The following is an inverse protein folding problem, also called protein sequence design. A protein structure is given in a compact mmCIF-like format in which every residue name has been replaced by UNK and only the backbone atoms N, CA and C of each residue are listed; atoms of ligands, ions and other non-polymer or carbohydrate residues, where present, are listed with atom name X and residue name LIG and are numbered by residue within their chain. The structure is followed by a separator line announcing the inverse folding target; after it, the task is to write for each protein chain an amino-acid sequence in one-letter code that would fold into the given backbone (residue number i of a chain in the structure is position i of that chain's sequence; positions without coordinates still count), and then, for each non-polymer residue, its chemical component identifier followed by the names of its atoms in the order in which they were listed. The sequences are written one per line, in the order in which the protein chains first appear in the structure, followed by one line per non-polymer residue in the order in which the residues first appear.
data_IF_710421289088
#
_entry.id   IF_710421289088
#
_cell.length_a   1.000
_cell.length_b   1.000
_cell.length_c   1.000
_cell.angle_alpha   90.00
_cell.angle_beta   90.00
_cell.angle_gamma   90.00
#
_symmetry.space_group_name_H-M   'P 1'
#
loop_
_entity.id
_entity.type
_entity.pdbx_description
1 polymer ?
#
# COMPACT_ATOMS: atom_id res chain seq x y z
N UNK A 1 21.43 12.14 16.27
CA UNK A 1 20.06 11.69 16.89
C UNK A 1 21.01 11.28 18.62
N UNK A 2 20.72 12.79 19.56
CA UNK A 2 20.91 12.53 20.99
C UNK A 2 20.16 11.63 21.50
N UNK A 3 19.97 10.60 21.94
CA UNK A 3 19.88 9.01 23.32
C UNK A 3 18.94 10.38 24.03
N UNK A 4 18.36 10.56 24.46
CA UNK A 4 17.37 11.27 25.76
C UNK A 4 18.47 10.71 27.11
N UNK A 5 18.93 11.53 28.28
CA UNK A 5 19.20 11.30 29.30
C UNK A 5 18.68 9.87 30.38
N UNK A 6 17.13 9.96 30.28
CA UNK A 6 16.52 8.99 30.25
C UNK A 6 16.83 7.84 29.73
N UNK A 7 17.00 7.55 28.53
CA UNK A 7 17.54 6.20 27.66
C UNK A 7 18.54 6.43 27.44
N UNK A 8 19.68 6.65 28.01
CA UNK A 8 20.63 6.71 28.70
C UNK A 8 21.33 5.54 29.89
N UNK A 9 20.59 6.28 30.61
CA UNK A 9 20.45 5.77 32.21
C UNK A 9 19.29 4.54 32.27
N UNK A 10 18.52 3.99 31.22
CA UNK A 10 17.63 2.90 31.05
C UNK A 10 18.75 1.64 30.46
N UNK A 11 19.75 2.06 29.71
CA UNK A 11 20.79 0.95 28.52
C UNK A 11 21.57 0.67 29.60
N UNK A 12 22.34 1.90 30.61
CA UNK A 12 23.41 1.75 32.20
C UNK A 12 22.87 0.59 32.98
N UNK A 13 21.48 0.81 33.39
CA UNK A 13 20.65 0.00 34.18
C UNK A 13 20.78 -1.87 33.46
N UNK A 14 19.99 -1.54 32.34
CA UNK A 14 20.29 -2.98 31.59
C UNK A 14 21.52 -3.54 31.42
N UNK A 15 22.65 -2.87 30.88
CA UNK A 15 23.43 -3.53 31.07
C UNK A 15 24.71 -4.22 32.17
N UNK A 16 24.43 -3.04 33.03
CA UNK A 16 24.94 -3.65 34.76
C UNK A 16 24.02 -4.75 34.83
N UNK A 17 23.05 -5.13 34.95
CA UNK A 17 22.24 -6.17 35.10
C UNK A 17 22.50 -7.17 34.63
N UNK A 18 22.10 -7.18 33.23
CA UNK A 18 23.22 -8.15 32.08
C UNK A 18 24.83 -8.37 32.44
N UNK A 19 25.37 -7.81 33.08
CA UNK A 19 26.66 -8.15 33.62
C UNK A 19 26.86 -9.04 35.11
N UNK A 20 26.08 -8.71 35.93
CA UNK A 20 26.12 -9.01 36.95
C UNK A 20 25.44 -10.71 37.28
N UNK A 21 24.69 -10.57 35.76
CA UNK A 21 24.14 -11.94 35.48
C UNK A 21 24.96 -12.95 34.75
N UNK A 22 25.57 -12.27 34.17
CA UNK A 22 26.52 -13.13 33.53
C UNK A 22 28.17 -13.21 34.56
N UNK A 23 27.87 -12.74 35.31
CA UNK A 23 29.10 -12.85 36.48
C UNK A 23 28.70 -14.32 37.48
N UNK A 24 27.41 -14.60 37.36
CA UNK A 24 26.49 -15.84 38.30
C UNK A 24 26.67 -17.05 37.59
N UNK A 25 26.48 -17.00 36.24
CA UNK A 25 26.63 -17.89 34.83
C UNK A 25 27.85 -18.32 35.03
N UNK A 26 29.11 -17.92 34.88
CA UNK A 26 30.25 -18.20 34.57
C UNK A 26 31.01 -18.10 35.84
N UNK A 27 31.16 -18.28 37.29
CA UNK A 27 32.09 -17.62 38.31
C UNK A 27 33.30 -18.22 38.23
N UNK A 28 33.75 -18.60 36.95
CA UNK A 28 35.77 -19.70 36.71
C UNK A 28 35.91 -19.58 35.41
N UNK A 29 34.90 -18.52 34.39
CA UNK A 29 35.71 -17.86 33.33
C UNK A 29 37.07 -17.16 34.09
N UNK A 30 38.24 -17.73 33.44
CA UNK A 30 39.77 -16.89 33.52
C UNK A 30 39.94 -16.00 32.90
N UNK A 31 39.18 -14.75 33.25
CA UNK A 31 39.49 -13.11 32.61
C UNK A 31 40.93 -12.82 32.60
N UNK A 32 40.69 -12.89 31.39
CA UNK A 32 42.35 -11.69 31.30
C UNK A 32 42.30 -10.36 31.98
N UNK A 33 43.50 -10.00 32.80
CA UNK A 33 43.52 -9.09 33.71
C UNK A 33 42.80 -7.61 32.67
N UNK A 34 42.83 -7.59 31.72
CA UNK A 34 42.36 -6.75 30.94
C UNK A 34 40.77 -6.35 30.69
N UNK A 35 39.99 -7.50 31.15
CA UNK A 35 38.55 -7.16 31.31
C UNK A 35 38.28 -6.82 32.63
N UNK A 36 39.41 -7.33 33.33
CA UNK A 36 38.85 -7.04 35.12
C UNK A 36 39.10 -5.31 35.33
N UNK A 37 40.15 -5.09 34.48
CA UNK A 37 40.49 -3.40 34.48
C UNK A 37 39.59 -2.22 33.53
N UNK A 38 38.95 -2.87 32.71
CA UNK A 38 37.85 -2.19 31.85
C UNK A 38 36.37 -2.43 32.62
N UNK A 39 36.25 -3.78 33.20
CA UNK A 39 34.92 -3.67 34.04
C UNK A 39 34.59 -2.81 35.09
N UNK A 40 35.91 -2.62 35.63
CA UNK A 40 36.06 -1.86 36.96
C UNK A 40 36.09 -0.21 36.52
N UNK A 41 36.33 0.03 35.51
CA UNK A 41 36.39 1.79 35.04
C UNK A 41 34.96 2.43 34.49
N UNK A 42 34.54 0.77 34.28
CA UNK A 42 32.83 1.39 33.51
C UNK A 42 31.83 1.47 34.78
N UNK A 43 32.25 0.28 36.10
CA UNK A 43 31.91 0.17 37.63
C UNK A 43 31.68 2.44 38.01
N UNK A 44 33.34 2.34 37.93
CA UNK A 44 33.53 3.40 38.04
C UNK A 44 33.00 4.71 37.92
N UNK A 45 32.60 4.75 36.12
CA UNK A 45 31.71 5.80 35.42
C UNK A 45 30.41 5.55 35.74
N UNK A 46 29.83 4.56 36.48
CA UNK A 46 28.53 4.37 36.40
C UNK A 46 28.21 4.69 37.77
N UNK A 47 28.81 4.60 39.01
CA UNK A 47 29.11 4.98 39.85
C UNK A 47 28.98 6.90 39.88
N UNK A 48 30.01 7.73 39.23
CA UNK A 48 29.86 8.89 39.17
C UNK A 48 28.55 9.73 38.13
N UNK A 49 28.34 8.68 37.40
CA UNK A 49 27.18 9.48 36.75
C UNK A 49 25.78 8.69 37.68
N UNK A 50 25.94 8.19 38.27
CA UNK A 50 24.66 8.28 39.83
C UNK A 50 24.55 9.09 40.89
N UNK A 51 26.02 9.64 41.29
CA UNK A 51 26.23 10.34 42.16
C UNK A 51 25.91 11.93 41.59
N UNK A 52 25.27 12.04 40.73
CA UNK A 52 25.57 13.39 40.54
C UNK A 52 24.08 13.93 40.96
N UNK A 53 23.58 14.77 41.65
CA UNK A 53 22.16 15.26 42.16
C UNK A 53 21.35 15.50 41.43
N UNK A 54 19.84 15.05 41.17
CA UNK A 54 18.76 15.42 40.36
C UNK A 54 18.37 17.02 39.98
N UNK A 55 18.70 17.26 39.14
CA UNK A 55 18.38 18.83 38.38
C UNK A 55 16.98 18.62 38.05
N UNK A 56 15.79 17.61 38.47
CA UNK A 56 14.29 17.23 37.96
C UNK A 56 13.63 18.63 38.49
N UNK A 57 14.52 19.66 38.03
CA UNK A 57 12.96 20.57 38.08
C UNK A 57 12.87 21.61 37.44
N UNK A 58 14.33 21.68 36.61
CA UNK A 58 13.82 22.66 35.47
C UNK A 58 12.92 22.54 34.12
N UNK A 59 12.25 23.23 34.41
CA UNK A 59 10.83 23.36 33.72
C UNK A 59 11.39 23.71 32.12
N UNK A 60 11.49 23.01 31.35
CA UNK A 60 12.09 23.07 30.00
C UNK A 60 11.33 24.59 29.55
N UNK A 61 11.49 25.64 29.24
CA UNK A 61 11.15 26.89 28.79
C UNK A 61 12.11 26.42 27.26
N UNK A 62 11.82 27.07 26.11
CA UNK A 62 13.03 26.71 24.96
C UNK A 62 13.41 27.83 25.37
N UNK A 63 14.77 27.76 24.86
CA UNK A 63 15.81 29.29 24.93
C UNK A 63 14.98 30.51 24.29
N UNK A 64 14.82 31.24 24.74
CA UNK A 64 13.93 32.90 23.90
C UNK A 64 14.61 32.80 23.01
N UNK A 65 14.37 33.23 21.89
CA UNK A 65 15.18 33.95 20.82
C UNK A 65 15.13 35.23 21.32
N UNK A 66 16.31 35.61 21.85
CA UNK A 66 16.93 36.59 22.19
C UNK A 66 17.47 36.77 20.49
N UNK A 67 17.29 37.75 19.73
CA UNK A 67 18.35 38.63 19.14
C UNK A 67 19.40 38.73 19.14
N UNK A 68 20.57 37.47 19.39
CA UNK A 68 21.77 37.43 19.88
C UNK A 68 22.63 37.23 17.92
N UNK A 69 23.45 38.37 17.94
CA UNK A 69 24.19 38.40 16.84
C UNK A 69 25.39 37.92 17.72
N UNK A 70 25.72 36.97 17.31
CA UNK A 70 26.69 35.92 17.83
C UNK A 70 28.00 36.30 17.19
N UNK A 71 28.46 37.42 17.92
CA UNK A 71 30.21 37.50 17.77
C UNK A 71 30.83 36.82 17.70
N UNK A 72 31.64 36.24 16.04
CA UNK A 72 32.54 35.77 16.59
C UNK A 72 33.79 36.34 17.04
N UNK A 73 34.01 35.73 18.38
CA UNK A 73 35.28 36.03 18.57
C UNK A 73 36.57 35.21 17.90
N UNK A 74 37.47 36.25 17.81
CA UNK A 74 38.51 35.65 16.57
C UNK A 74 39.33 33.93 16.86
N UNK A 75 39.02 32.85 16.30
CA UNK A 75 38.92 31.57 17.00
C UNK A 75 40.80 31.33 16.83
N UNK A 76 41.45 31.79 17.64
CA UNK A 76 42.50 31.56 18.17
C UNK A 76 42.79 29.74 17.82
N UNK A 77 43.36 29.23 16.63
CA UNK A 77 43.80 28.23 16.24
C UNK A 77 45.01 28.10 16.56
N UNK A 78 45.41 26.77 17.46
CA UNK A 78 46.35 26.62 17.79
C UNK A 78 47.56 25.83 16.68
N UNK A 79 46.98 25.47 15.53
CA UNK A 79 48.48 25.08 14.39
C UNK A 79 48.02 26.04 13.35
N UNK A 80 48.79 26.69 13.29
CA UNK A 80 48.53 27.79 12.13
C UNK A 80 48.40 27.59 10.66
N UNK A 81 48.84 26.10 10.44
CA UNK A 81 48.60 25.35 8.77
C UNK A 81 47.43 24.76 8.73
N UNK A 82 45.73 24.82 9.37
CA UNK A 82 44.78 23.74 9.27
C UNK A 82 44.17 25.02 9.00
N UNK A 83 44.36 26.61 8.88
CA UNK A 83 43.31 27.46 8.63
C UNK A 83 42.59 27.33 7.90
N UNK A 84 43.25 26.67 6.60
CA UNK A 84 42.77 26.68 5.45
C UNK A 84 41.32 25.36 5.20
N UNK A 85 41.38 24.57 6.40
CA UNK A 85 40.46 23.59 6.55
C UNK A 85 39.30 23.75 7.50
N UNK A 86 39.36 24.93 8.10
CA UNK A 86 38.40 25.75 8.64
C UNK A 86 38.06 26.78 8.29
N UNK A 87 37.01 26.73 7.07
CA UNK A 87 36.11 27.32 6.19
C UNK A 87 34.79 27.74 7.37
N UNK A 88 34.90 28.55 8.50
CA UNK A 88 33.61 29.54 9.34
C UNK A 88 33.39 30.18 8.56
N UNK A 89 32.57 29.86 7.04
CA UNK A 89 31.97 30.71 6.25
C UNK A 89 30.33 30.73 6.65
N UNK A 90 29.99 31.73 7.30
CA UNK A 90 28.24 31.64 7.84
C UNK A 90 27.55 30.93 6.66
N UNK A 91 27.09 30.19 6.50
CA UNK A 91 26.60 29.60 5.46
C UNK A 91 24.99 29.20 5.79
N UNK A 92 24.69 29.81 7.34
CA UNK A 92 23.02 29.68 7.37
C UNK A 92 22.08 30.89 7.35
N UNK A 93 22.82 31.78 6.48
CA UNK A 93 22.51 32.61 5.47
C UNK A 93 22.15 32.35 4.44
N UNK A 94 22.76 31.70 3.89
CA UNK A 94 22.77 31.20 2.39
C UNK A 94 21.04 29.77 2.61
N UNK A 95 20.76 29.53 3.69
CA UNK A 95 20.11 28.21 3.73
C UNK A 95 18.88 29.08 3.26
N UNK A 96 18.39 30.22 3.22
CA UNK A 96 17.14 30.69 3.34
C UNK A 96 16.41 30.92 5.07
N UNK A 97 15.13 31.46 5.10
CA UNK A 97 13.94 31.39 6.02
C UNK A 97 13.69 30.17 6.82
N UNK A 98 14.29 29.69 7.98
CA UNK A 98 14.00 28.44 8.22
C UNK A 98 12.27 28.12 8.11
N UNK A 99 11.83 26.48 7.43
CA UNK A 99 10.85 27.07 7.06
C UNK A 99 9.82 26.02 8.87
N UNK A 100 8.75 27.23 9.22
CA UNK A 100 8.36 27.09 10.13
C UNK A 100 8.04 25.58 10.74
N UNK A 101 7.94 25.13 11.95
CA UNK A 101 8.51 23.85 12.31
C UNK A 101 6.63 22.72 11.72
N UNK A 102 6.57 21.96 10.68
CA UNK A 102 5.28 21.00 10.64
C UNK A 102 4.57 20.67 12.14
N UNK A 103 3.39 21.14 12.50
CA UNK A 103 2.16 20.28 13.13
C UNK A 103 2.11 18.78 13.11
N UNK A 104 2.69 17.76 13.58
CA UNK A 104 2.77 16.33 13.84
C UNK A 104 1.21 16.14 14.20
N UNK A 105 0.37 15.52 13.41
CA UNK A 105 -0.78 15.14 14.25
C UNK A 105 0.11 13.58 14.50
N UNK A 106 -0.51 13.05 15.79
CA UNK A 106 -0.47 11.70 16.08
C UNK A 106 -1.57 11.07 15.65
N UNK A 107 -0.54 9.39 14.82
CA UNK A 107 -1.87 8.92 13.95
C UNK A 107 -2.10 7.72 15.29
N UNK A 108 -3.19 7.33 15.32
CA UNK A 108 -3.97 6.00 16.19
C UNK A 108 -4.09 5.30 15.27
N UNK A 109 -2.76 4.18 15.29
CA UNK A 109 -2.55 2.68 15.32
C UNK A 109 -3.18 1.66 15.88
N UNK A 110 -3.04 2.35 17.28
CA UNK A 110 -3.33 1.55 18.55
C UNK A 110 -5.13 0.57 18.30
N UNK A 111 -6.45 1.51 17.33
CA UNK A 111 -7.55 1.43 17.37
C UNK A 111 -7.77 -0.22 16.52
N UNK A 112 -6.57 -0.34 15.46
CA UNK A 112 -6.05 -1.32 14.36
C UNK A 112 -6.43 -2.37 14.78
N UNK A 113 -7.59 -3.25 14.86
CA UNK A 113 -7.59 -4.87 15.39
C UNK A 113 -6.55 -5.54 14.24
N UNK A 114 -5.72 -6.55 15.33
CA UNK A 114 -5.09 -7.30 15.09
C UNK A 114 -5.60 -8.85 14.96
N UNK A 115 -6.92 -9.03 15.09
CA UNK A 115 -7.25 -10.38 15.08
C UNK A 115 -8.06 -10.15 13.94
N UNK A 116 -8.25 -11.33 13.29
CA UNK A 116 -9.21 -11.97 11.87
C UNK A 116 -10.77 -11.68 12.40
N UNK A 117 -11.71 -10.49 11.71
CA UNK A 117 -12.56 -10.04 11.79
C UNK A 117 -13.79 -10.96 11.37
N UNK A 118 -14.53 -10.87 12.36
CA UNK A 118 -15.68 -12.11 12.41
C UNK A 118 -16.88 -11.22 11.95
N UNK A 119 -17.21 -10.21 11.71
CA UNK A 119 -18.38 -9.56 11.76
C UNK A 119 -18.66 -8.27 11.09
N UNK A 120 -19.36 -8.17 9.98
CA UNK A 120 -19.18 -6.77 9.11
C UNK A 120 -19.20 -5.34 10.12
N UNK A 121 -19.95 -5.13 11.21
CA UNK A 121 -19.75 -3.69 12.12
C UNK A 121 -17.53 -3.64 12.09
N UNK A 122 -17.11 -4.49 12.75
CA UNK A 122 -15.69 -4.64 12.73
C UNK A 122 -15.10 -4.36 11.52
N UNK A 123 -15.60 -5.22 10.61
CA UNK A 123 -14.75 -4.84 9.11
C UNK A 123 -15.05 -3.23 8.79
N UNK A 124 -16.49 -2.79 9.29
CA UNK A 124 -16.62 -1.51 8.57
C UNK A 124 -15.55 -0.30 9.68
N UNK A 125 -15.56 -0.84 10.49
CA UNK A 125 -14.82 0.45 11.62
C UNK A 125 -13.18 -0.09 11.29
N UNK A 126 -12.88 -1.17 11.08
CA UNK A 126 -11.21 -1.48 10.73
C UNK A 126 -11.30 -0.44 9.02
N UNK A 127 -11.88 -1.20 8.14
CA UNK A 127 -11.31 -0.16 7.07
C UNK A 127 -11.87 1.30 6.86
N UNK A 128 -12.27 1.75 7.72
CA UNK A 128 -12.88 3.95 8.08
C UNK A 128 -11.47 3.83 8.64
N UNK A 129 -11.09 3.29 9.86
CA UNK A 129 -9.88 3.07 10.88
C UNK A 129 -8.52 3.44 10.12
N UNK A 130 -8.41 2.09 9.35
CA UNK A 130 -7.66 1.87 8.50
C UNK A 130 -6.95 2.76 7.38
N UNK A 131 -8.18 3.24 6.58
CA UNK A 131 -7.89 4.19 5.36
C UNK A 131 -7.82 5.51 6.38
N UNK A 132 -8.08 6.03 7.26
CA UNK A 132 -7.88 7.52 7.58
C UNK A 132 -6.21 7.31 8.73
N UNK A 133 -6.06 6.22 9.32
CA UNK A 133 -4.99 6.45 9.50
C UNK A 133 -3.75 6.61 9.12
N UNK A 134 -3.69 5.35 7.62
CA UNK A 134 -3.37 5.44 6.49
C UNK A 134 -2.87 7.30 5.59
N UNK A 135 -4.07 7.46 5.30
CA UNK A 135 -4.52 8.97 4.85
C UNK A 135 -3.30 9.88 5.44
N UNK A 136 -3.43 9.94 6.82
CA UNK A 136 -3.01 10.49 7.82
C UNK A 136 -1.13 10.52 7.92
N UNK A 137 -0.81 9.22 7.62
CA UNK A 137 0.71 8.80 7.22
C UNK A 137 1.11 9.32 6.27
N UNK A 138 0.51 9.11 5.54
CA UNK A 138 1.04 9.49 4.06
C UNK A 138 1.02 11.24 3.77
N UNK A 139 -0.20 11.65 4.51
CA UNK A 139 -0.18 13.23 4.01
C UNK A 139 1.00 13.90 5.69
N UNK A 140 1.70 13.14 6.17
CA UNK A 140 2.61 13.39 6.75
C UNK A 140 4.01 13.11 6.76
N UNK A 141 4.11 12.22 5.54
CA UNK A 141 5.53 11.62 5.40
C UNK A 141 6.30 12.49 4.88
N UNK A 142 6.83 13.50 4.95
CA UNK A 142 7.85 14.43 4.42
C UNK A 142 8.59 14.79 6.44
N UNK A 143 7.33 14.56 7.50
CA UNK A 143 7.90 14.47 8.99
C UNK A 143 7.73 12.99 9.39
N UNK A 144 6.92 12.21 9.00
CA UNK A 144 7.11 10.56 9.77
C UNK A 144 8.00 10.12 8.58
N UNK A 145 9.33 9.57 9.20
CA UNK A 145 10.33 8.42 8.25
C UNK A 145 9.53 7.60 8.40
N UNK A 146 9.47 6.76 6.96
CA UNK A 146 9.51 4.87 6.75
C UNK A 146 7.41 5.01 6.30
N UNK A 147 6.46 6.21 6.41
CA UNK A 147 5.23 5.82 6.15
C UNK A 147 4.63 5.85 5.19
N UNK A 148 5.21 5.41 4.15
CA UNK A 148 4.77 4.36 3.12
C UNK A 148 5.28 3.34 3.08
N UNK A 149 6.26 2.97 4.18
CA UNK A 149 6.52 1.91 4.22
C UNK A 149 5.67 1.19 5.39
N UNK A 150 5.17 1.63 6.69
CA UNK A 150 4.17 1.87 7.28
C UNK A 150 2.86 1.47 6.93
N UNK A 151 2.20 2.43 5.78
CA UNK A 151 1.53 1.96 5.21
C UNK A 151 1.03 0.91 3.99
N UNK A 152 2.51 0.25 3.67
CA UNK A 152 2.40 -0.94 2.83
C UNK A 152 2.61 -1.61 3.62
N UNK A 153 2.76 -1.70 4.62
CA UNK A 153 3.19 -3.38 5.27
C UNK A 153 1.52 -3.57 6.30
N UNK A 154 1.07 -2.07 7.03
CA UNK A 154 -0.52 -2.06 7.42
C UNK A 154 -1.28 -2.41 6.48
N UNK A 155 -1.41 -2.36 4.68
CA UNK A 155 -2.20 -2.89 4.56
C UNK A 155 -1.99 -4.20 3.91
N UNK A 156 -1.03 -4.51 3.90
CA UNK A 156 -0.62 -6.15 3.39
C UNK A 156 -1.15 -6.75 4.88
N UNK A 157 -0.90 -6.19 6.06
CA UNK A 157 -1.52 -7.24 7.31
C UNK A 157 -2.55 -7.19 7.00
N UNK A 158 -3.12 -6.27 7.16
CA UNK A 158 -4.72 -5.93 7.09
C UNK A 158 -5.05 -6.88 5.97
N UNK A 159 -4.85 -7.28 4.87
CA UNK A 159 -5.47 -7.94 3.63
C UNK A 159 -4.98 -9.11 3.95
N UNK A 160 -4.10 -9.62 4.44
CA UNK A 160 -3.62 -10.73 4.48
C UNK A 160 -3.99 -12.02 5.89
N UNK A 161 -3.96 -10.81 6.88
CA UNK A 161 -4.42 -11.71 8.25
C UNK A 161 -5.52 -11.43 8.80
N UNK A 162 -5.84 -10.12 8.87
CA UNK A 162 -7.08 -9.58 9.80
C UNK A 162 -8.27 -9.44 8.71
N UNK A 163 -8.50 -9.18 7.66
CA UNK A 163 -9.92 -9.24 6.66
C UNK A 163 -10.22 -10.80 6.34
N UNK A 164 -11.40 -10.94 6.27
CA UNK A 164 -12.09 -12.25 5.49
C UNK A 164 -11.33 -12.92 4.56
N UNK A 165 -10.33 -14.16 4.33
CA UNK A 165 -10.18 -14.58 3.27
C UNK A 165 -11.44 -14.79 2.29
N UNK A 166 -11.36 -14.98 0.97
CA UNK A 166 -12.46 -15.17 -0.04
C UNK A 166 -13.00 -16.75 0.53
N UNK A 167 -12.51 -17.81 0.90
CA UNK A 167 -12.80 -18.65 1.53
C UNK A 167 -13.25 -18.94 2.48
N UNK A 168 -13.36 -17.59 3.34
CA UNK A 168 -14.62 -17.85 4.50
C UNK A 168 -15.33 -17.91 4.36
N UNK A 169 -16.45 -18.62 3.90
CA UNK A 169 -18.09 -18.87 3.53
C UNK A 169 -18.79 -18.82 4.58
N UNK A 170 -18.50 -18.78 5.86
CA UNK A 170 -19.12 -18.25 7.15
C UNK A 170 -19.26 -16.82 7.13
N UNK A 171 -18.13 -16.22 7.06
CA UNK A 171 -17.93 -14.70 7.00
C UNK A 171 -19.38 -14.26 5.55
N UNK A 172 -18.89 -14.50 4.76
CA UNK A 172 -19.54 -14.19 3.26
C UNK A 172 -20.69 -14.40 3.55
N UNK A 173 -21.59 -15.51 3.72
CA UNK A 173 -23.15 -15.29 4.37
C UNK A 173 -23.93 -14.84 5.01
N UNK A 174 -22.99 -13.81 6.35
CA UNK A 174 -23.57 -13.03 7.10
C UNK A 174 -24.58 -12.25 6.07
N UNK A 175 -25.91 -12.21 7.08
CA UNK A 175 -27.33 -11.28 6.66
C UNK A 175 -26.84 -9.76 6.49
N UNK A 176 -25.78 -9.09 7.30
CA UNK A 176 -25.30 -7.72 7.37
C UNK A 176 -24.73 -7.27 6.22
N UNK A 177 -24.22 -8.37 5.45
CA UNK A 177 -23.46 -8.06 4.36
C UNK A 177 -24.52 -8.06 3.04
N UNK A 178 -25.49 -8.26 3.26
CA UNK A 178 -26.56 -8.10 2.33
C UNK A 178 -27.59 -6.81 2.60
N UNK A 179 -27.12 -5.66 3.48
CA UNK A 179 -27.87 -4.43 3.76
C UNK A 179 -26.88 -3.86 2.75
N UNK A 180 -27.31 -2.70 2.27
CA UNK A 180 -27.16 -2.60 0.50
C UNK A 180 -26.01 -1.10 1.35
N UNK A 181 -26.51 -0.31 2.51
CA UNK A 181 -25.27 0.61 2.93
C UNK A 181 -24.04 0.22 3.76
N UNK A 182 -24.37 -0.62 4.55
CA UNK A 182 -22.68 -1.99 4.85
C UNK A 182 -22.32 -1.96 3.12
N UNK A 183 -22.79 -2.90 2.17
CA UNK A 183 -22.14 -3.12 1.32
C UNK A 183 -21.22 -2.24 0.79
N UNK A 184 -22.18 -0.96 0.46
CA UNK A 184 -21.46 0.03 -0.40
C UNK A 184 -20.44 0.71 0.01
N UNK A 185 -20.65 0.85 1.67
CA UNK A 185 -19.63 1.30 2.39
C UNK A 185 -18.21 1.06 2.47
N UNK A 186 -18.52 -0.68 2.53
CA UNK A 186 -17.15 -1.95 2.26
C UNK A 186 -16.51 -1.62 1.10
N UNK A 187 -17.28 -1.39 0.13
CA UNK A 187 -16.81 -1.59 -1.81
C UNK A 187 -16.21 0.30 -1.97
N UNK A 188 -16.41 1.42 -1.17
CA UNK A 188 -15.86 2.41 -1.32
C UNK A 188 -14.47 2.62 -0.67
N UNK A 189 -14.37 1.89 0.76
CA UNK A 189 -13.51 2.17 1.67
C UNK A 189 -12.41 1.07 1.01
N UNK A 190 -12.92 -0.12 0.39
CA UNK A 190 -11.81 -1.02 -0.27
C UNK A 190 -11.35 0.35 -0.94
N UNK A 191 -11.95 0.70 -2.40
CA UNK A 191 -11.48 1.23 -3.36
C UNK A 191 -10.25 2.57 -2.68
N UNK A 192 -10.71 3.19 -1.61
CA UNK A 192 -9.81 3.94 -1.36
C UNK A 192 -8.81 3.03 -0.31
N UNK A 193 -8.77 2.32 0.16
CA UNK A 193 -7.65 1.53 0.55
C UNK A 193 -6.98 0.68 -0.90
N UNK A 194 -7.39 0.83 -1.78
CA UNK A 194 -6.69 0.53 -2.77
C UNK A 194 -5.57 1.35 -3.35
N UNK A 195 -6.12 2.86 -3.79
CA UNK A 195 -5.36 3.59 -3.93
C UNK A 195 -4.55 4.20 -3.06
N UNK A 196 -4.85 4.32 -1.68
CA UNK A 196 -3.76 4.04 -0.85
C UNK A 196 -2.17 2.65 -1.23
N UNK A 197 -2.75 1.56 -1.85
CA UNK A 197 -2.05 0.61 -1.25
C UNK A 197 -0.94 0.64 -2.94
N UNK A 198 -2.03 1.39 -3.82
CA UNK A 198 -1.30 1.38 -5.31
C UNK A 198 -0.01 2.81 -4.84
N UNK A 199 -0.24 3.52 -4.20
CA UNK A 199 0.26 4.70 -3.88
C UNK A 199 2.04 4.18 -3.17
N UNK A 200 1.80 3.73 -2.04
CA UNK A 200 2.70 2.79 -1.35
C UNK A 200 3.70 2.11 -1.79
N UNK A 201 3.24 1.20 -2.94
CA UNK A 201 3.85 0.03 -3.41
C UNK A 201 4.65 0.55 -4.66
N UNK A 202 3.88 1.94 -5.64
CA UNK A 202 4.89 2.45 -6.35
C UNK A 202 6.02 3.40 -5.52
N UNK A 203 6.14 3.93 -4.59
CA UNK A 203 6.69 4.83 -3.66
C UNK A 203 8.06 3.86 -3.00
N UNK A 204 7.88 2.46 -2.81
CA UNK A 204 8.58 1.74 -2.56
C UNK A 204 9.31 0.95 -3.53
N UNK A 205 10.57 0.83 -3.53
CA UNK A 205 11.26 -0.38 -4.46
C UNK A 205 10.96 -1.83 -3.83
N UNK A 206 9.67 -1.95 -4.15
CA UNK A 206 9.43 -3.36 -3.54
C UNK A 206 9.40 -4.43 -4.63
N UNK A 207 10.26 -4.07 -6.20
CA UNK A 207 10.65 -4.90 -7.01
C UNK A 207 12.49 -5.62 -7.00
N UNK A 208 13.11 -5.18 -5.67
CA UNK A 208 14.39 -5.48 -5.74
C UNK A 208 14.51 -6.21 -4.70
N UNK A 209 13.39 -6.50 -4.06
CA UNK A 209 13.12 -7.68 -3.12
C UNK A 209 12.71 -8.41 -3.48
N UNK A 210 12.51 -9.53 -3.50
CA UNK A 210 11.04 -11.05 -4.14
C UNK A 210 10.33 -10.76 -2.71
N UNK A 211 10.71 -11.27 -1.62
CA UNK A 211 9.47 -10.94 -0.32
C UNK A 211 9.05 -9.66 -0.17
N UNK A 212 9.69 -8.52 -0.56
CA UNK A 212 8.41 -7.48 -1.05
C UNK A 212 7.60 -7.65 -1.71
N UNK A 213 8.39 -8.71 -3.15
CA UNK A 213 7.78 -8.21 -4.25
C UNK A 213 6.29 -9.41 -4.09
N UNK A 214 6.67 -9.96 -3.56
CA UNK A 214 5.31 -11.28 -3.25
C UNK A 214 4.19 -10.49 -2.24
N UNK A 215 4.31 -9.74 -1.59
CA UNK A 215 3.54 -9.25 -0.45
C UNK A 215 2.70 -8.15 -1.47
N UNK A 216 3.32 -7.37 -2.33
CA UNK A 216 2.98 -6.64 -3.80
C UNK A 216 1.98 -7.19 -3.98
N UNK A 217 2.36 -8.19 -4.72
CA UNK A 217 1.32 -9.08 -5.85
C UNK A 217 0.42 -9.36 -4.77
N UNK A 218 0.79 -10.65 -4.01
CA UNK A 218 -1.14 -11.13 -3.45
C UNK A 218 -1.85 -9.49 -2.83
N UNK A 219 -0.99 -8.37 -2.21
CA UNK A 219 -1.86 -7.80 -1.69
C UNK A 219 -2.62 -7.02 -2.73
N UNK A 220 -2.51 -6.93 -3.44
CA UNK A 220 -2.94 -6.11 -4.92
C UNK A 220 -4.15 -6.93 -5.05
N UNK A 221 -3.84 -8.77 -5.33
CA UNK A 221 -5.26 -9.18 -5.68
C UNK A 221 -6.32 -9.85 -4.76
N UNK A 222 -5.70 -9.74 -3.59
CA UNK A 222 -6.69 -9.45 -2.30
C UNK A 222 -7.75 -8.40 -1.90
N UNK A 223 -6.58 -7.14 -2.44
CA UNK A 223 -7.69 -6.09 -2.64
C UNK A 223 -8.85 -6.45 -3.97
N UNK A 224 -8.46 -6.85 -4.98
CA UNK A 224 -9.50 -7.07 -6.00
C UNK A 224 -9.95 -8.37 -5.59
N UNK A 225 -10.20 -9.20 -5.26
CA UNK A 225 -10.83 -10.22 -4.74
C UNK A 225 -12.29 -9.94 -3.77
N UNK A 226 -11.35 -9.23 -2.68
CA UNK A 226 -12.59 -8.38 -1.59
C UNK A 226 -13.51 -7.55 -2.97
N UNK A 227 -12.87 -6.87 -3.26
CA UNK A 227 -13.86 -6.13 -3.87
C UNK A 227 -15.18 -6.48 -4.65
N UNK A 228 -14.28 -7.52 -5.79
CA UNK A 228 -15.35 -8.62 -6.23
C UNK A 228 -16.19 -9.62 -5.73
N UNK A 229 -16.38 -10.09 -4.98
CA UNK A 229 -16.46 -10.93 -3.56
C UNK A 229 -18.01 -9.52 -3.42
N UNK A 230 -17.40 -8.60 -2.57
CA UNK A 230 -18.26 -7.43 -2.65
C UNK A 230 -19.39 -7.13 -3.87
N UNK A 231 -18.79 -6.84 -5.02
CA UNK A 231 -19.66 -6.78 -5.91
C UNK A 231 -20.90 -7.50 -6.40
N UNK A 232 -20.79 -8.91 -6.14
CA UNK A 232 -21.50 -10.19 -6.44
C UNK A 232 -22.34 -10.13 -5.46
N UNK A 233 -22.61 -9.66 -4.13
CA UNK A 233 -23.43 -9.90 -2.78
C UNK A 233 -24.65 -8.88 -3.95
N UNK A 234 -26.06 -9.43 -3.31
CA UNK A 234 -27.19 -8.85 -4.04
C UNK A 234 -27.65 -8.49 -2.41
N UNK A 235 -27.90 -7.18 -2.40
CA UNK A 235 -28.84 -6.78 -1.37
C UNK A 235 -30.20 -7.31 -1.04
N UNK A 236 -30.12 -7.06 -0.38
CA UNK A 236 -31.63 -7.93 0.61
C UNK A 236 -32.80 -6.78 0.81
N UNK A 237 -32.09 -5.61 0.86
CA UNK A 237 -33.36 -4.55 1.05
C UNK A 237 -33.36 -3.46 -0.42
N UNK A 238 -32.50 -2.75 -0.45
CA UNK A 238 -32.30 -1.96 -1.91
C UNK A 238 -31.25 -2.02 -2.87
N UNK A 239 -31.53 -3.38 -3.80
CA UNK A 239 -30.85 -4.26 -4.65
C UNK A 239 -30.25 -3.21 -5.80
N UNK A 240 -28.67 -3.25 -5.39
CA UNK A 240 -28.02 -2.09 -6.60
C UNK A 240 -28.07 -2.90 -7.65
N UNK A 241 -28.94 -2.00 -9.38
CA UNK A 241 -29.06 -2.36 -10.41
C UNK A 241 -27.34 -3.43 -10.73
N UNK A 242 -26.35 -2.40 -10.73
CA UNK A 242 -24.79 -3.28 -10.73
C UNK A 242 -25.00 -4.84 -10.36
N UNK A 243 -24.78 -4.41 -8.76
CA UNK A 243 -24.75 -6.25 -7.94
C UNK A 243 -25.79 -7.05 -8.91
N UNK A 244 -26.70 -6.35 -9.30
CA UNK A 244 -27.81 -7.70 -9.67
C UNK A 244 -27.62 -8.06 -11.07
N UNK A 245 -26.65 -7.07 -12.13
CA UNK A 245 -26.71 -7.61 -13.36
C UNK A 245 -25.02 -8.35 -13.42
N UNK A 246 -24.07 -7.73 -12.26
CA UNK A 246 -23.04 -8.45 -11.97
C UNK A 246 -22.83 -9.82 -11.88
N UNK A 247 -23.55 -10.21 -10.78
CA UNK A 247 -23.57 -11.37 -10.27
C UNK A 247 -24.38 -12.72 -11.10
N UNK A 248 -25.53 -11.70 -12.00
CA UNK A 248 -26.17 -12.63 -13.28
C UNK A 248 -27.32 -13.17 -12.67
N UNK A 249 -27.93 -12.30 -11.71
CA UNK A 249 -29.07 -12.72 -11.02
C UNK A 249 -30.57 -11.42 -11.43
N UNK A 250 -30.04 -11.33 -12.32
CA UNK A 250 -31.22 -9.94 -12.85
C UNK A 250 -31.88 -10.67 -13.68
N UNK A 251 -33.06 -9.87 -13.62
CA UNK A 251 -34.48 -10.67 -14.92
C UNK A 251 -33.53 -10.96 -16.30
N UNK A 252 -34.13 -11.55 -17.20
CA UNK A 252 -33.66 -11.70 -18.32
C UNK A 252 -32.25 -12.97 -18.60
N UNK A 253 -32.21 -12.96 -19.84
CA UNK A 253 -30.89 -13.68 -20.58
C UNK A 253 -29.45 -13.05 -19.68
N UNK A 254 -29.27 -12.91 -18.71
CA UNK A 254 -28.11 -12.33 -17.83
C UNK A 254 -27.21 -13.68 -17.83
N UNK A 255 -26.15 -13.71 -17.68
CA UNK A 255 -24.53 -14.44 -17.36
C UNK A 255 -24.15 -13.68 -16.02
N UNK A 256 -23.44 -14.15 -14.86
CA UNK A 256 -22.40 -13.41 -14.32
C UNK A 256 -21.46 -13.62 -15.19
N UNK A 257 -20.90 -12.05 -14.67
CA UNK A 257 -19.58 -11.39 -14.99
C UNK A 257 -18.46 -11.91 -14.25
N UNK A 258 -17.15 -11.92 -14.41
CA UNK A 258 -15.97 -12.57 -13.87
C UNK A 258 -14.86 -11.77 -14.21
N UNK A 259 -13.95 -11.67 -13.37
CA UNK A 259 -12.15 -11.47 -13.28
C UNK A 259 -11.93 -12.50 -13.76
N UNK A 260 -10.54 -11.86 -14.43
CA UNK A 260 -9.31 -12.92 -15.14
C UNK A 260 -8.38 -12.44 -13.80
N UNK A 261 -7.70 -13.95 -13.18
CA UNK A 261 -6.45 -13.42 -12.25
C UNK A 261 -5.82 -13.14 -13.38
N UNK A 262 -5.59 -12.96 -14.31
CA UNK A 262 -4.39 -12.60 -15.13
C UNK A 262 -3.24 -13.32 -15.42
N UNK A 263 -2.28 -12.94 -14.82
CA UNK A 263 -0.84 -13.30 -14.65
C UNK A 263 -0.30 -13.60 -13.24
N UNK A 264 -1.45 -13.10 -12.25
CA UNK A 264 -1.14 -13.49 -10.75
C UNK A 264 -0.83 -14.53 -10.91
N UNK A 265 -1.37 -15.63 -11.00
CA UNK A 265 -0.68 -17.06 -10.67
C UNK A 265 0.53 -17.79 -11.16
N UNK A 266 0.95 -17.05 -12.17
CA UNK A 266 2.28 -17.68 -12.54
C UNK A 266 3.36 -16.16 -12.22
N UNK A 267 3.22 -15.43 -11.68
CA UNK A 267 4.34 -14.49 -11.35
C UNK A 267 4.46 -14.58 -9.46
N UNK A 268 3.18 -15.11 -9.00
CA UNK A 268 3.20 -15.53 -7.66
C UNK A 268 3.55 -17.10 -7.26
N UNK A 269 4.09 -17.40 -8.17
CA UNK A 269 4.33 -19.14 -8.35
C UNK A 269 5.73 -19.06 -8.22
N UNK A 270 6.77 -17.83 -8.30
CA UNK A 270 8.05 -17.96 -8.13
C UNK A 270 8.27 -16.96 -7.11
N UNK A 271 7.59 -16.06 -6.28
CA UNK A 271 7.56 -15.37 -5.39
C UNK A 271 7.97 -15.61 -3.97
N UNK A 272 8.95 -15.29 -3.34
CA UNK A 272 9.04 -15.51 -1.87
C UNK A 272 8.55 -15.56 -0.80
N UNK A 273 7.33 -16.34 -0.62
CA UNK A 273 6.43 -16.23 0.83
C UNK A 273 6.93 -16.27 1.84
N UNK A 274 7.06 -15.35 2.91
CA UNK A 274 8.15 -15.30 3.89
C UNK A 274 6.79 -15.80 5.42
N UNK A 275 5.53 -15.58 5.05
CA UNK A 275 4.43 -15.65 6.30
C UNK A 275 3.47 -16.41 5.94
N UNK A 276 2.71 -17.53 6.59
CA UNK A 276 1.81 -18.57 6.42
C UNK A 276 0.77 -17.98 5.98
N UNK A 277 0.45 -16.75 6.45
CA UNK A 277 -0.75 -15.83 6.31
C UNK A 277 -0.89 -15.61 4.41
N UNK A 278 0.40 -15.18 4.18
CA UNK A 278 0.85 -14.76 2.93
C UNK A 278 0.47 -15.64 1.83
N UNK A 279 0.61 -17.17 2.20
CA UNK A 279 0.41 -18.48 2.09
C UNK A 279 -0.86 -18.88 1.77
N UNK A 280 -1.86 -18.88 2.67
CA UNK A 280 -3.09 -18.72 2.83
C UNK A 280 -3.84 -17.55 2.49
N UNK A 281 -3.39 -16.73 1.86
CA UNK A 281 -3.85 -15.58 1.28
C UNK A 281 -3.50 -15.87 0.04
N UNK A 282 -2.57 -16.13 -0.67
CA UNK A 282 -2.34 -16.39 -1.91
C UNK A 282 -3.27 -17.60 -2.28
N UNK A 283 -3.14 -18.68 -1.85
CA UNK A 283 -4.07 -19.95 -2.25
C UNK A 283 -5.62 -19.21 -2.30
N UNK A 284 -6.27 -19.03 -1.12
CA UNK A 284 -7.49 -18.88 -1.49
C UNK A 284 -7.97 -17.79 -2.57
N UNK A 285 -6.63 -16.68 -2.77
CA UNK A 285 -7.49 -16.21 -3.88
C UNK A 285 -7.21 -16.76 -5.43
N UNK A 286 -6.50 -17.76 -5.72
CA UNK A 286 -6.32 -19.02 -6.63
C UNK A 286 -7.53 -19.52 -6.66
N UNK A 287 -7.73 -19.82 -5.54
CA UNK A 287 -9.02 -20.80 -5.32
C UNK A 287 -10.18 -20.28 -5.48
N UNK A 288 -10.52 -18.76 -5.05
CA UNK A 288 -11.55 -17.80 -5.59
C UNK A 288 -11.53 -17.86 -7.41
N UNK A 289 -10.66 -17.59 -7.84
CA UNK A 289 -10.41 -17.03 -9.20
C UNK A 289 -10.60 -18.29 -9.66
N UNK A 290 -10.45 -19.67 -9.87
CA UNK A 290 -10.73 -21.00 -10.24
C UNK A 290 -12.15 -21.20 -10.12
N UNK A 291 -12.38 -20.79 -9.02
CA UNK A 291 -14.31 -20.80 -8.55
C UNK A 291 -15.14 -20.03 -9.63
N UNK A 292 -14.95 -18.51 -9.80
CA UNK A 292 -14.76 -17.81 -10.98
C UNK A 292 -14.56 -18.49 -12.34
N UNK A 293 -13.90 -19.17 -12.53
CA UNK A 293 -13.38 -19.53 -13.77
C UNK A 293 -14.64 -21.06 -14.44
N UNK A 294 -14.83 -21.59 -13.03
CA UNK A 294 -16.48 -22.48 -13.27
C UNK A 294 -17.29 -22.25 -13.45
N UNK A 295 -18.17 -20.76 -13.31
CA UNK A 295 -19.20 -20.35 -13.71
C UNK A 295 -18.93 -19.82 -14.97
N UNK A 296 -18.07 -19.80 -16.29
CA UNK A 296 -18.57 -19.06 -16.87
C UNK A 296 -18.86 -20.24 -18.11
N UNK A 297 -19.62 -20.02 -18.71
CA UNK A 297 -20.40 -20.92 -19.94
C UNK A 297 -19.55 -20.90 -20.95
N UNK A 298 -19.09 -22.17 -21.70
CA UNK A 298 -18.10 -22.45 -22.89
C UNK A 298 -18.83 -21.88 -24.16
N UNK A 299 -18.22 -21.00 -24.50
CA UNK A 299 -18.26 -20.04 -25.96
C UNK A 299 -18.48 -18.78 -25.49
N UNK A 300 -19.14 -18.31 -24.03
CA UNK A 300 -19.32 -17.31 -23.76
C UNK A 300 -18.08 -16.53 -22.82
N UNK A 301 -16.99 -16.74 -23.00
CA UNK A 301 -16.32 -16.40 -22.16
C UNK A 301 -15.55 -14.77 -22.06
N UNK A 302 -15.54 -14.61 -23.24
CA UNK A 302 -15.21 -13.18 -23.79
C UNK A 302 -16.19 -12.06 -23.68
N UNK A 303 -17.51 -12.80 -23.22
CA UNK A 303 -18.74 -11.91 -23.01
C UNK A 303 -19.07 -11.54 -21.61
N UNK A 304 -18.61 -12.82 -20.68
CA UNK A 304 -18.44 -12.71 -19.32
C UNK A 304 -17.29 -12.17 -18.28
N UNK A 305 -16.24 -12.20 -19.28
CA UNK A 305 -14.99 -11.87 -18.58
C UNK A 305 -14.43 -10.34 -18.96
N UNK A 306 -14.93 -9.68 -17.49
CA UNK A 306 -14.27 -8.36 -17.33
C UNK A 306 -13.05 -7.87 -17.62
N UNK A 307 -12.53 -6.40 -17.92
CA UNK A 307 -11.47 -5.51 -17.45
C UNK A 307 -9.91 -6.34 -17.39
N UNK A 308 -9.69 -6.86 -18.81
CA UNK A 308 -8.52 -8.04 -19.34
C UNK A 308 -7.98 -6.62 -19.45
N UNK A 309 -7.13 -5.88 -18.49
CA UNK A 309 -6.51 -4.40 -18.89
C UNK A 309 -4.79 -5.20 -19.06
N UNK A 310 -4.24 -6.08 -18.59
CA UNK A 310 -3.15 -7.06 -18.71
C UNK A 310 -2.96 -7.87 -20.03
N UNK A 311 -3.95 -8.32 -20.83
CA UNK A 311 -4.04 -8.96 -22.40
C UNK A 311 -4.36 -7.67 -23.37
N UNK A 312 -5.76 -7.34 -23.44
CA UNK A 312 -5.60 -6.03 -24.51
C UNK A 312 -5.79 -4.84 -24.00
N UNK A 313 -5.01 -4.68 -23.35
CA UNK A 313 -5.09 -3.27 -22.70
C UNK A 313 -6.01 -2.39 -22.44
N UNK A 314 -6.11 -1.00 -22.28
CA UNK A 314 -7.51 -0.58 -21.47
C UNK A 314 -7.98 -0.61 -22.62
N UNK A 315 -9.11 -1.30 -23.63
CA UNK A 315 -9.66 -1.73 -24.41
C UNK A 315 -11.27 -1.87 -23.66
N UNK A 316 -12.23 -1.21 -24.39
CA UNK A 316 -13.43 -2.01 -24.13
C UNK A 316 -14.05 -2.94 -24.94
N UNK A 317 -14.44 -4.34 -24.30
CA UNK A 317 -14.26 -5.65 -24.83
C UNK A 317 -15.69 -5.68 -24.97
N UNK A 318 -16.27 -7.40 -25.66
CA UNK A 318 -17.57 -7.54 -25.53
C UNK A 318 -17.99 -7.56 -24.28
N UNK A 319 -17.56 -7.70 -23.23
CA UNK A 319 -18.01 -7.88 -21.47
C UNK A 319 -18.25 -6.97 -21.26
N UNK A 320 -17.62 -5.66 -21.75
CA UNK A 320 -17.61 -4.42 -21.23
C UNK A 320 -18.72 -3.79 -21.60
N UNK A 321 -18.85 -3.92 -22.80
CA UNK A 321 -19.99 -3.73 -23.41
C UNK A 321 -21.57 -3.80 -23.51
N UNK A 322 -21.61 -6.12 -23.23
CA UNK A 322 -22.87 -6.15 -22.76
C UNK A 322 -22.91 -5.53 -20.94
N UNK A 323 -22.31 -5.89 -20.57
CA UNK A 323 -22.31 -4.95 -19.09
C UNK A 323 -23.35 -3.40 -19.25
N UNK A 324 -22.37 -2.88 -19.77
CA UNK A 324 -23.01 -1.54 -19.85
C UNK A 324 -24.09 -1.19 -20.82
N UNK A 325 -24.33 -2.08 -21.86
CA UNK A 325 -26.07 -2.42 -22.28
C UNK A 325 -26.85 -2.80 -21.68
N UNK A 326 -26.34 -3.75 -20.78
CA UNK A 326 -27.48 -3.88 -19.85
C UNK A 326 -27.73 -2.81 -18.50
N UNK A 327 -27.07 -2.49 -18.32
CA UNK A 327 -27.36 -1.16 -16.85
C UNK A 327 -28.23 -0.25 -18.21
N UNK A 328 -27.70 0.14 -19.14
CA UNK A 328 -28.27 1.07 -19.99
C UNK A 328 -29.69 1.23 -20.21
N UNK A 329 -30.15 -0.48 -20.60
CA UNK A 329 -31.40 -0.79 -20.59
C UNK A 329 -32.37 -0.38 -19.62
N UNK A 330 -32.27 -0.92 -18.16
CA UNK A 330 -32.61 -0.81 -17.23
C UNK A 330 -32.68 0.69 -16.42
N UNK A 331 -31.67 1.37 -16.60
CA UNK A 331 -31.59 3.05 -16.17
C UNK A 331 -32.74 4.11 -17.55
N UNK A 332 -32.83 3.00 -18.76
CA UNK A 332 -33.59 4.11 -19.62
C UNK A 332 -32.81 4.75 -20.70
N UNK A 333 -31.02 4.41 -20.52
CA UNK A 333 -30.33 4.95 -22.05
C UNK A 333 -30.09 5.22 -22.98
N UNK A 334 -31.61 4.22 -23.41
CA UNK A 334 -32.03 4.19 -24.86
C UNK A 334 -31.13 3.51 -26.16
N UNK A 335 -31.21 3.17 -26.97
CA UNK A 335 -30.56 2.59 -27.98
C UNK A 335 -29.73 2.85 -27.94
N UNK A 336 -28.68 4.04 -28.40
CA UNK A 336 -27.58 4.49 -28.77
C UNK A 336 -26.41 3.98 -27.44
N UNK A 337 -27.20 3.60 -26.66
CA UNK A 337 -26.11 3.36 -25.22
C UNK A 337 -24.78 2.72 -25.73
N UNK A 338 -24.79 1.83 -26.90
CA UNK A 338 -24.18 0.88 -27.56
C UNK A 338 -22.77 1.95 -28.12
N UNK A 339 -23.02 2.98 -28.69
CA UNK A 339 -22.15 3.67 -29.55
C UNK A 339 -21.73 4.70 -28.21
N UNK A 340 -21.82 4.80 -27.21
CA UNK A 340 -20.70 5.22 -26.39
C UNK A 340 -20.76 4.95 -24.87
N UNK A 341 -20.43 3.80 -25.55
CA UNK A 341 -20.10 2.42 -23.93
C UNK A 341 -18.47 2.73 -23.22
N UNK A 342 -17.73 2.98 -24.47
CA UNK A 342 -16.66 3.93 -23.96
C UNK A 342 -16.54 5.34 -22.74
N UNK A 343 -17.16 6.01 -23.34
CA UNK A 343 -17.99 7.36 -22.48
C UNK A 343 -18.59 7.15 -20.95
N UNK A 344 -19.81 6.00 -21.24
CA UNK A 344 -20.08 5.79 -20.35
C UNK A 344 -19.47 5.15 -19.45
N UNK A 345 -18.50 4.30 -19.32
CA UNK A 345 -17.52 3.23 -18.51
C UNK A 345 -16.35 4.12 -17.92
N UNK A 346 -15.96 5.15 -18.78
CA UNK A 346 -14.87 6.29 -18.45
C UNK A 346 -15.25 7.02 -17.49
N UNK A 347 -16.82 7.45 -18.00
CA UNK A 347 -17.51 8.48 -16.78
C UNK A 347 -17.47 9.62 -17.74
N UNK A 348 -17.09 10.13 -18.44
CA UNK A 348 -17.31 11.46 -19.35
C UNK A 348 -18.80 11.50 -19.51
N UNK A 349 -19.57 10.65 -19.94
CA UNK A 349 -21.25 10.51 -19.84
C UNK A 349 -21.40 9.92 -18.49
N UNK A 350 -22.18 10.64 -17.39
CA UNK A 350 -22.20 10.22 -16.21
C UNK A 350 -23.29 9.33 -15.67
N UNK A 351 -24.31 9.13 -16.86
CA UNK A 351 -25.76 8.68 -17.08
C UNK A 351 -25.67 7.56 -16.43
N UNK A 352 -24.53 6.03 -16.02
CA UNK A 352 -24.51 4.98 -15.29
C UNK A 352 -23.81 5.25 -14.41
N UNK A 353 -22.31 5.84 -13.90
CA UNK A 353 -21.80 5.85 -12.95
C UNK A 353 -22.15 6.12 -11.86
N UNK A 354 -23.23 7.47 -12.32
CA UNK A 354 -24.13 8.08 -11.13
C UNK A 354 -25.04 7.50 -10.34
N UNK A 355 -25.70 6.43 -10.99
CA UNK A 355 -26.41 5.38 -10.59
C UNK A 355 -25.45 4.33 -10.04
N UNK A 356 -24.68 3.62 -10.43
CA UNK A 356 -24.09 2.43 -10.28
C UNK A 356 -22.55 2.85 -10.28
N UNK A 357 -22.42 3.56 -9.28
CA UNK A 357 -20.60 4.21 -8.58
C UNK A 357 -19.93 2.84 -8.79
N UNK A 358 -20.58 1.87 -8.05
CA UNK A 358 -19.77 0.65 -7.70
C UNK A 358 -18.94 0.08 -8.92
N UNK A 359 -19.44 -0.01 -10.37
CA UNK A 359 -18.82 -0.05 -11.47
C UNK A 359 -17.44 0.61 -11.24
N UNK A 360 -17.47 1.88 -11.13
CA UNK A 360 -16.14 3.11 -11.30
C UNK A 360 -15.03 2.58 -10.11
N UNK A 361 -15.69 1.91 -8.50
CA UNK A 361 -15.06 1.40 -7.82
C UNK A 361 -14.31 -0.28 -8.55
N UNK A 362 -14.78 -1.04 -8.77
CA UNK A 362 -14.46 -1.63 -9.38
C UNK A 362 -13.50 -1.71 -10.76
N UNK A 363 -13.79 -0.77 -11.45
CA UNK A 363 -12.78 -0.52 -12.28
C UNK A 363 -11.55 -0.20 -12.20
N UNK A 364 -11.87 0.79 -11.41
CA UNK A 364 -10.20 1.38 -10.68
C UNK A 364 -9.53 0.63 -9.98
N UNK A 365 -10.07 -0.29 -9.16
CA UNK A 365 -9.16 -1.63 -8.05
C UNK A 365 -8.54 -2.12 -9.32
N UNK A 366 -9.52 -2.69 -10.24
CA UNK A 366 -8.87 -3.95 -11.20
C UNK A 366 -7.75 -3.44 -11.83
N UNK A 367 -7.99 -1.79 -12.34
CA UNK A 367 -6.89 -1.53 -12.91
C UNK A 367 -5.51 -1.11 -11.95
N UNK A 368 -5.77 -0.77 -11.00
CA UNK A 368 -4.79 -0.14 -10.24
C UNK A 368 -3.69 -1.43 -9.65
N UNK A 369 -4.74 -2.40 -9.40
CA UNK A 369 -3.99 -3.94 -9.12
C UNK A 369 -3.35 -4.25 -10.17
N UNK A 370 -3.80 -4.45 -11.28
CA UNK A 370 -2.91 -5.06 -12.42
C UNK A 370 -1.70 -4.08 -12.61
N UNK A 371 -1.51 -2.77 -13.02
CA UNK A 371 -0.60 -2.26 -12.92
C UNK A 371 0.46 -2.23 -11.73
N UNK A 372 0.23 -2.60 -10.48
CA UNK A 372 0.76 -3.07 -9.60
C UNK A 372 1.63 -4.64 -9.27
N UNK A 373 0.08 -5.22 -10.52
CA UNK A 373 0.89 -6.89 -10.45
C UNK A 373 2.13 -6.99 -11.79
N UNK A 374 2.16 -5.61 -12.36
CA UNK A 374 3.51 -5.64 -13.80
C UNK A 374 4.77 -5.68 -13.02
N UNK A 375 5.28 -6.49 -13.32
CA UNK A 375 6.71 -6.78 -13.19
C UNK A 375 8.09 -6.22 -13.89
N UNK A 376 7.40 -6.08 -14.93
CA UNK A 376 7.79 -5.01 -15.87
C UNK A 376 8.02 -3.56 -16.15
N UNK A 377 8.95 -2.90 -15.41
CA UNK A 377 8.76 -1.25 -15.05
C UNK A 377 9.56 -0.34 -15.80
N UNK A 378 10.13 -0.64 -17.21
CA UNK A 378 10.05 0.82 -18.03
C UNK A 378 9.31 1.32 -18.25
N UNK A 379 7.81 1.35 -17.79
CA UNK A 379 7.30 2.70 -18.18
C UNK A 379 6.38 2.72 -17.12
N UNK A 380 6.56 1.92 -15.53
CA UNK A 380 6.01 2.05 -14.55
C UNK A 380 6.14 3.51 -13.84
N UNK A 381 5.06 4.11 -13.19
CA UNK A 381 5.70 5.49 -12.46
C UNK A 381 7.06 5.44 -11.10
N UNK A 382 7.83 6.04 -11.93
CA UNK A 382 9.11 6.31 -11.28
C UNK A 382 8.80 6.41 -9.46
N UNK A 383 9.86 5.81 -8.80
CA UNK A 383 9.88 6.26 -6.87
C UNK A 383 9.94 7.96 -7.59
N UNK A 384 8.84 8.53 -7.03
CA UNK A 384 8.95 10.15 -6.40
C UNK A 384 9.73 10.34 -4.83
N UNK A 385 11.08 11.08 -4.94
CA UNK A 385 11.43 11.41 -4.13
C UNK A 385 11.04 11.93 -2.79
N UNK A 386 9.70 12.39 -2.91
CA UNK A 386 9.12 12.38 -1.28
C UNK A 386 7.30 11.66 -1.15
N UNK A 387 7.56 10.18 -2.10
CA UNK A 387 6.87 8.97 -2.70
C UNK A 387 5.74 9.83 -3.14
N UNK A 388 4.50 9.05 -3.59
CA UNK A 388 3.07 9.31 -3.81
C UNK A 388 2.18 9.32 -3.09
N UNK A 389 0.99 10.08 -2.64
CA UNK A 389 0.01 10.12 -2.31
C UNK A 389 -1.07 9.25 -2.63
N UNK A 390 -2.19 9.24 -2.31
CA UNK A 390 -3.02 8.49 -2.24
C UNK A 390 -4.19 9.62 -3.62
N UNK A 391 -3.93 11.08 -3.35
CA UNK A 391 -4.67 12.23 -4.82
C UNK A 391 -3.63 11.18 -5.74
N UNK A 392 -2.43 10.97 -5.92
CA UNK A 392 -1.84 10.58 -7.48
C UNK A 392 -2.29 9.37 -7.58
N UNK A 393 -2.44 8.17 -6.93
CA UNK A 393 -3.43 7.06 -7.37
C UNK A 393 -4.75 7.58 -8.03
N UNK A 394 -5.20 8.43 -7.89
CA UNK A 394 -6.49 8.66 -8.52
C UNK A 394 -6.79 8.46 -9.99
N UNK A 395 -7.37 7.62 -10.86
CA UNK A 395 -7.31 7.25 -12.00
C UNK A 395 -8.07 8.88 -12.34
N UNK A 396 -7.85 9.20 -13.54
CA UNK A 396 -8.85 10.28 -14.52
C UNK A 396 -8.75 8.88 -15.42
N UNK A 397 -9.76 8.81 -16.28
CA UNK A 397 -10.28 8.16 -17.26
C UNK A 397 -10.69 9.38 -18.63
N UNK A 398 -11.06 8.85 -19.66
CA UNK A 398 -10.84 9.89 -20.90
C UNK A 398 -11.01 8.68 -22.17
N UNK A 399 -11.76 9.57 -23.36
CA UNK A 399 -12.06 8.99 -24.59
C UNK A 399 -11.09 9.72 -25.53
N UNK A 400 -10.57 9.54 -25.81
CA UNK A 400 -9.58 10.65 -26.95
C UNK A 400 -9.23 9.62 -28.34
N UNK A 401 -9.89 10.08 -29.20
CA UNK A 401 -10.15 9.21 -30.50
C UNK A 401 -10.43 8.28 -30.74
N UNK A 402 -11.64 7.40 -30.14
CA UNK A 402 -12.27 6.25 -29.74
C UNK A 402 -11.11 5.44 -28.56
N UNK A 403 -10.37 5.94 -27.92
CA UNK A 403 -8.81 5.27 -27.34
C UNK A 403 -9.61 5.96 -26.07
N UNK A 404 -9.82 4.65 -25.45
CA UNK A 404 -9.22 4.85 -23.49
C UNK A 404 -8.34 5.29 -23.11
N UNK A 405 -7.99 6.32 -22.83
CA UNK A 405 -6.60 7.10 -22.10
C UNK A 405 -6.82 6.96 -20.54
N UNK A 406 -5.94 6.25 -19.40
CA UNK A 406 -5.91 6.35 -17.95
C UNK A 406 -5.21 7.23 -17.74
N UNK A 407 -5.17 8.29 -16.72
CA UNK A 407 -4.07 9.27 -16.05
C UNK A 407 -3.89 8.60 -14.61
N UNK A 408 -3.18 9.30 -14.19
CA UNK A 408 -2.48 8.87 -12.72
C UNK A 408 -1.01 8.71 -12.16
N UNK A 409 -0.94 8.91 -11.10
CA UNK A 409 0.72 9.46 -10.72
C UNK A 409 1.17 9.95 -11.49
N UNK A 410 0.79 11.19 -11.87
CA UNK A 410 1.29 12.90 -12.60
C UNK A 410 1.30 12.13 -14.05
N UNK A 411 1.35 11.06 -14.46
CA UNK A 411 1.48 10.56 -15.86
C UNK A 411 0.23 10.80 -16.40
N UNK A 412 0.18 10.96 -18.00
CA UNK A 412 -1.45 11.30 -19.06
C UNK A 412 -1.79 9.72 -19.20
N UNK A 413 -0.38 8.84 -19.84
CA UNK A 413 -0.95 7.60 -20.24
C UNK A 413 -0.23 6.43 -19.47
N UNK A 414 -1.35 6.43 -18.55
CA UNK A 414 -0.90 4.99 -17.52
C UNK A 414 -1.41 3.59 -18.09
N UNK A 415 -2.30 3.95 -18.99
CA UNK A 415 -2.72 2.78 -19.37
C UNK A 415 -1.67 1.63 -20.09
N UNK A 416 -0.46 2.33 -20.43
CA UNK A 416 0.39 1.23 -21.10
C UNK A 416 0.99 0.76 -19.91
N UNK A 417 0.67 0.84 -18.64
CA UNK A 417 1.37 0.17 -17.72
C UNK A 417 0.88 -0.88 -17.42
N UNK A 418 -0.77 -0.97 -17.67
CA UNK A 418 -1.63 -2.27 -17.59
C UNK A 418 -1.61 -3.44 -18.29
N UNK A 419 -0.45 -3.32 -18.93
CA UNK A 419 -0.40 -4.62 -20.22
C UNK A 419 0.91 -5.82 -19.99
N UNK A 420 0.64 -6.85 -19.87
CA UNK A 420 2.12 -7.13 -20.71
C UNK A 420 2.42 -7.08 -22.22
N UNK A 421 3.52 -6.24 -22.45
CA UNK A 421 3.48 -6.59 -23.77
C UNK A 421 3.77 -8.37 -25.02
N UNK A 422 2.89 -8.44 -25.09
CA UNK A 422 3.04 -9.19 -26.02
C UNK A 422 3.81 -9.00 -27.44
N UNK A 423 4.19 -8.61 -27.22
CA UNK A 423 5.24 -7.70 -28.37
C UNK A 423 6.40 -9.30 -29.09
N UNK A 424 5.97 -10.02 -29.80
CA UNK A 424 6.40 -10.96 -30.65
C UNK A 424 8.08 -11.82 -29.85
N UNK A 425 8.09 -12.41 -28.65
CA UNK A 425 8.78 -13.23 -27.67
C UNK A 425 7.95 -14.26 -27.55
N UNK A 426 8.06 -15.74 -28.29
CA UNK A 426 7.38 -17.04 -27.74
C UNK A 426 8.32 -16.98 -26.46
N UNK A 427 7.60 -17.95 -25.13
CA UNK A 427 7.54 -18.30 -23.90
C UNK A 427 8.80 -18.56 -23.60
N UNK A 428 10.03 -19.11 -24.50
CA UNK A 428 11.32 -19.58 -23.99
C UNK A 428 12.02 -18.49 -24.07
N UNK A 429 11.95 -17.37 -24.79
CA UNK A 429 12.96 -16.28 -24.85
C UNK A 429 12.94 -15.18 -23.99
N UNK A 430 12.14 -15.09 -23.14
CA UNK A 430 11.72 -14.10 -22.27
C UNK A 430 12.02 -14.23 -20.72
N UNK A 431 12.47 -15.92 -20.72
CA UNK A 431 12.55 -16.36 -19.33
C UNK A 431 14.26 -16.28 -19.43
N UNK A 432 15.10 -16.35 -20.51
CA UNK A 432 16.26 -16.23 -20.78
C UNK A 432 16.67 -14.71 -20.11
N UNK A 433 16.15 -13.74 -20.95
CA UNK A 433 15.88 -12.34 -20.61
C UNK A 433 16.14 -12.18 -19.40
N UNK A 434 15.03 -12.31 -17.90
CA UNK A 434 14.62 -12.58 -16.80
C UNK A 434 16.21 -13.38 -16.38
N UNK A 435 16.46 -14.11 -16.77
CA UNK A 435 17.74 -14.94 -16.41
C UNK A 435 19.19 -13.72 -16.52
N UNK A 436 19.43 -13.51 -17.25
CA UNK A 436 20.38 -12.53 -17.80
C UNK A 436 20.45 -11.15 -17.44
N UNK A 437 19.80 -10.44 -17.32
CA UNK A 437 19.51 -9.54 -16.68
C UNK A 437 19.83 -9.07 -15.04
N UNK A 438 19.57 -10.61 -14.72
CA UNK A 438 20.16 -10.34 -12.63
C UNK A 438 21.82 -10.87 -12.84
N UNK A 439 22.10 -11.48 -13.86
CA UNK A 439 23.55 -11.89 -13.70
C UNK A 439 24.32 -11.08 -13.80
N UNK A 440 23.83 -9.72 -14.24
CA UNK A 440 24.53 -8.15 -14.30
C UNK A 440 24.83 -7.21 -13.31
N UNK A 441 23.63 -7.61 -12.26
CA UNK A 441 23.98 -7.01 -11.11
C UNK A 441 24.52 -8.21 -9.89
N UNK A 442 25.53 -9.08 -9.75
CA UNK A 442 25.87 -9.80 -8.28
C UNK A 442 27.62 -9.49 -8.87
#
# INVERSE_FOLDING_TARGET
MAMTQRTRRLLCRGLAWYAAEHKKVFPNSRSSPFIAHETSKIEAAIEATLACPDESQQQWRPPSLADGSIQYSEVNTKFPWFDRLSRIEDVDGLAGPARPPAIVIPVDLCSLQSERIRSVAQLRDFLYNAVTSIALLQNQSEEIPQAQQTSFSLIASAMCRVVPLPTDEEFWRLPELRVEANRSFLLHYTHLLTRHFAAAAFSIDCRSDRASDAVRLVTATMLVVLTDRLCRIVSTDTPSLFAKHYSGKADGPVLPFVLDPGVFGEESSFSLLLWPELCSARAAALEYFQGLQSAVVEGQKERQTLFKFDVSGVKVGPAETQLIEQLGLKLGVGASCREYVPELLTGERSDILDHCPELAWLRDVVFLSKIVLNSNGEKLPSPSAKGYRSSDARLQWRVEKGKVMVGGFGMKNLEQCAGYNTAGETGKGKMRRMIFQWKKKG
#
